data_IF_003840949115
#
_entry.id   IF_003840949115
#
_cell.length_a   1.000
_cell.length_b   1.000
_cell.length_c   1.000
_cell.angle_alpha   90.00
_cell.angle_beta   90.00
_cell.angle_gamma   90.00
#
_symmetry.space_group_name_H-M   'P 1'
#
loop_
_entity.id
_entity.type
_entity.pdbx_description
1 polymer ?
2 non-polymer ?
3 non-polymer ?
4 non-polymer ?
5 water ?
#
# COMPACT_ATOMS: atom_id res chain seq x y z
N UNK A 1 -22.94 3.62 -16.18
CA UNK A 1 -21.80 3.79 -17.15
C UNK A 1 -20.62 2.93 -16.71
N UNK A 2 -19.54 2.97 -17.48
CA UNK A 2 -18.33 2.15 -17.22
C UNK A 2 -17.74 2.38 -15.81
N UNK A 3 -17.50 1.30 -15.07
CA UNK A 3 -16.72 1.38 -13.83
C UNK A 3 -15.24 1.58 -14.20
N UNK A 4 -14.55 2.44 -13.47
CA UNK A 4 -13.11 2.60 -13.61
C UNK A 4 -12.41 2.28 -12.28
N UNK A 5 -12.81 1.20 -11.61
CA UNK A 5 -12.29 0.85 -10.27
C UNK A 5 -11.42 -0.40 -10.41
N UNK A 6 -10.20 -0.34 -9.88
CA UNK A 6 -9.25 -1.45 -9.89
C UNK A 6 -8.96 -1.92 -8.45
N UNK A 7 -8.40 -3.11 -8.33
CA UNK A 7 -8.31 -3.82 -7.04
C UNK A 7 -6.88 -3.88 -6.50
N UNK A 8 -6.71 -3.41 -5.26
CA UNK A 8 -5.48 -3.50 -4.49
C UNK A 8 -5.65 -4.49 -3.34
N UNK A 9 -4.83 -5.56 -3.34
CA UNK A 9 -4.76 -6.53 -2.28
C UNK A 9 -3.98 -5.97 -1.10
N UNK A 10 -4.72 -5.55 -0.07
CA UNK A 10 -4.18 -5.01 1.17
C UNK A 10 -3.29 -6.07 1.84
N UNK A 11 -2.02 -5.73 2.07
CA UNK A 11 -1.00 -6.67 2.66
C UNK A 11 -0.75 -7.91 1.78
N UNK A 12 -1.04 -7.78 0.49
CA UNK A 12 -1.08 -8.89 -0.45
C UNK A 12 -2.29 -9.75 -0.27
N UNK A 13 -2.39 -10.79 -1.09
CA UNK A 13 -3.52 -11.69 -0.92
C UNK A 13 -3.18 -12.67 0.19
N UNK A 14 -3.59 -12.29 1.41
CA UNK A 14 -3.27 -13.02 2.61
C UNK A 14 -4.38 -13.91 3.13
N UNK A 15 -5.65 -13.65 2.77
CA UNK A 15 -6.80 -14.46 3.20
C UNK A 15 -7.02 -15.63 2.26
N UNK A 16 -6.01 -16.48 2.18
CA UNK A 16 -5.97 -17.62 1.30
C UNK A 16 -4.97 -18.64 1.86
N UNK A 17 -5.19 -19.92 1.57
CA UNK A 17 -4.33 -21.03 2.05
C UNK A 17 -2.82 -20.80 1.93
N UNK A 18 -2.12 -20.99 3.05
CA UNK A 18 -0.67 -20.86 3.12
C UNK A 18 -0.10 -19.47 3.18
N UNK A 19 -0.96 -18.45 3.12
CA UNK A 19 -0.57 -17.06 3.03
C UNK A 19 -0.57 -16.40 4.39
N UNK A 20 -0.07 -15.16 4.42
CA UNK A 20 0.15 -14.37 5.62
C UNK A 20 0.22 -12.97 5.17
N UNK A 21 -0.16 -12.04 6.03
CA UNK A 21 -0.03 -10.60 5.73
C UNK A 21 1.42 -10.25 5.42
N UNK A 22 1.64 -9.39 4.42
CA UNK A 22 2.98 -8.83 4.16
C UNK A 22 4.08 -9.86 3.92
N UNK A 23 3.72 -10.90 3.17
CA UNK A 23 4.59 -12.06 2.96
C UNK A 23 4.91 -12.22 1.47
N UNK A 24 5.90 -13.05 1.20
CA UNK A 24 6.24 -13.46 -0.16
C UNK A 24 5.02 -14.17 -0.79
N UNK A 25 4.37 -15.06 -0.01
CA UNK A 25 3.20 -15.77 -0.51
C UNK A 25 2.06 -14.81 -0.83
N UNK A 26 1.83 -13.78 -0.02
CA UNK A 26 0.70 -12.85 -0.28
C UNK A 26 0.91 -11.99 -1.53
N UNK A 27 2.17 -11.60 -1.75
CA UNK A 27 2.58 -10.90 -2.95
C UNK A 27 2.37 -11.82 -4.18
N UNK A 28 2.82 -13.07 -4.07
CA UNK A 28 2.66 -14.05 -5.17
C UNK A 28 1.20 -14.31 -5.49
N UNK A 29 0.40 -14.50 -4.44
CA UNK A 29 -1.02 -14.75 -4.64
C UNK A 29 -1.78 -13.53 -5.21
N UNK A 30 -1.42 -12.32 -4.81
CA UNK A 30 -1.97 -11.08 -5.45
C UNK A 30 -1.72 -11.04 -6.96
N UNK A 31 -0.50 -11.38 -7.35
CA UNK A 31 -0.14 -11.56 -8.77
C UNK A 31 -0.92 -12.68 -9.42
N UNK A 32 -1.03 -13.84 -8.76
CA UNK A 32 -1.73 -15.01 -9.30
C UNK A 32 -3.21 -14.72 -9.63
N UNK A 33 -3.88 -13.96 -8.77
CA UNK A 33 -5.27 -13.54 -9.07
C UNK A 33 -5.44 -12.37 -10.06
N UNK A 34 -4.33 -11.75 -10.49
CA UNK A 34 -4.37 -10.62 -11.37
C UNK A 34 -4.89 -9.33 -10.76
N UNK A 35 -4.65 -9.12 -9.47
CA UNK A 35 -5.03 -7.84 -8.85
C UNK A 35 -4.19 -6.74 -9.50
N UNK A 36 -4.75 -5.53 -9.60
CA UNK A 36 -4.00 -4.37 -10.07
C UNK A 36 -2.72 -4.14 -9.26
N UNK A 37 -2.88 -4.15 -7.94
CA UNK A 37 -1.77 -3.94 -7.04
C UNK A 37 -1.75 -4.78 -5.80
N UNK A 38 -0.55 -4.83 -5.23
CA UNK A 38 -0.29 -5.50 -3.97
C UNK A 38 0.35 -4.48 -3.01
N UNK A 39 -0.33 -4.25 -1.87
CA UNK A 39 0.11 -3.30 -0.85
C UNK A 39 0.94 -4.00 0.22
N UNK A 40 1.93 -3.27 0.73
CA UNK A 40 2.77 -3.76 1.79
C UNK A 40 3.34 -2.61 2.64
N UNK A 41 3.69 -2.92 3.89
CA UNK A 41 4.09 -1.94 4.87
C UNK A 41 5.58 -2.03 5.18
N UNK A 42 6.25 -0.88 5.20
CA UNK A 42 7.72 -0.83 5.30
C UNK A 42 8.19 -0.01 6.51
N UNK A 43 9.13 -0.56 7.29
CA UNK A 43 9.84 0.13 8.37
C UNK A 43 11.35 0.13 8.10
N UNK A 44 12.02 1.13 8.64
CA UNK A 44 13.45 1.26 8.75
C UNK A 44 13.89 0.83 10.16
N UNK A 45 14.77 -0.18 10.23
CA UNK A 45 15.36 -0.65 11.48
C UNK A 45 16.36 0.41 12.00
N UNK A 46 16.78 0.27 13.26
CA UNK A 46 17.76 1.16 13.91
C UNK A 46 19.03 1.33 13.07
N UNK A 47 19.47 0.20 12.50
CA UNK A 47 20.62 0.12 11.61
C UNK A 47 20.32 0.29 10.11
N UNK A 48 19.21 0.94 9.79
CA UNK A 48 18.87 1.40 8.43
C UNK A 48 18.64 0.28 7.39
N UNK A 49 18.09 -0.85 7.83
CA UNK A 49 17.62 -1.91 6.96
C UNK A 49 16.11 -1.76 6.83
N UNK A 50 15.63 -1.81 5.59
CA UNK A 50 14.20 -1.72 5.33
C UNK A 50 13.61 -3.13 5.38
N UNK A 51 12.55 -3.29 6.15
CA UNK A 51 11.86 -4.60 6.32
C UNK A 51 10.38 -4.38 6.13
N UNK A 52 9.64 -5.49 5.95
CA UNK A 52 8.26 -5.47 5.55
C UNK A 52 7.42 -6.10 6.67
N UNK A 53 6.60 -5.26 7.32
CA UNK A 53 5.73 -5.70 8.44
C UNK A 53 4.74 -4.58 8.81
N UNK A 54 3.49 -4.93 9.17
CA UNK A 54 2.50 -3.91 9.47
C UNK A 54 2.71 -3.24 10.83
N UNK A 55 2.68 -4.03 11.90
CA UNK A 55 2.67 -3.44 13.24
C UNK A 55 4.05 -2.86 13.60
N UNK A 56 4.06 -1.90 14.50
CA UNK A 56 5.31 -1.30 14.93
C UNK A 56 6.15 -2.25 15.79
N UNK A 57 5.53 -3.28 16.38
CA UNK A 57 6.20 -4.24 17.27
C UNK A 57 5.92 -5.65 16.73
N UNK A 58 6.94 -6.49 16.72
CA UNK A 58 6.83 -7.88 16.27
C UNK A 58 7.38 -8.75 17.39
N UNK A 59 6.51 -9.57 17.99
CA UNK A 59 6.91 -10.53 19.02
C UNK A 59 7.69 -9.82 20.18
N UNK A 60 7.19 -8.67 20.61
CA UNK A 60 7.80 -7.88 21.68
C UNK A 60 8.96 -7.00 21.27
N UNK A 61 9.35 -6.99 20.00
CA UNK A 61 10.47 -6.17 19.50
C UNK A 61 9.96 -4.96 18.73
N UNK A 62 10.39 -3.75 19.12
CA UNK A 62 9.98 -2.53 18.44
C UNK A 62 10.90 -2.33 17.27
N UNK A 63 10.34 -2.43 16.07
CA UNK A 63 11.15 -2.65 14.83
C UNK A 63 12.12 -1.49 14.59
N UNK A 64 11.62 -0.26 14.73
CA UNK A 64 12.38 0.93 14.41
C UNK A 64 13.54 1.29 15.36
N UNK A 65 13.55 0.68 16.56
CA UNK A 65 14.64 0.85 17.51
C UNK A 65 15.49 -0.39 17.64
N UNK A 66 15.18 -1.47 16.89
CA UNK A 66 15.92 -2.72 16.99
C UNK A 66 16.87 -2.80 15.79
N UNK A 67 17.97 -3.51 15.91
CA UNK A 67 18.79 -3.82 14.74
C UNK A 67 18.17 -4.95 13.92
N UNK A 68 18.50 -5.01 12.63
CA UNK A 68 18.01 -6.10 11.78
C UNK A 68 18.43 -7.49 12.35
N UNK A 69 19.63 -7.59 12.87
CA UNK A 69 20.12 -8.82 13.51
C UNK A 69 19.20 -9.36 14.62
N UNK A 70 18.66 -8.46 15.45
CA UNK A 70 17.66 -8.86 16.49
C UNK A 70 16.34 -9.44 15.87
N UNK A 71 15.97 -8.96 14.68
CA UNK A 71 14.67 -9.26 14.07
C UNK A 71 14.67 -10.37 13.01
N UNK A 72 15.84 -10.70 12.49
CA UNK A 72 15.93 -11.41 11.19
C UNK A 72 15.40 -12.79 11.12
N UNK A 73 15.40 -13.48 12.26
CA UNK A 73 14.95 -14.83 12.32
C UNK A 73 13.51 -14.97 12.85
N UNK A 74 12.84 -13.86 13.16
CA UNK A 74 11.44 -13.89 13.57
C UNK A 74 10.54 -14.33 12.41
N UNK A 75 9.51 -15.12 12.71
CA UNK A 75 8.67 -15.73 11.67
C UNK A 75 7.29 -15.11 11.55
N UNK A 76 6.72 -15.14 10.33
CA UNK A 76 5.40 -14.69 10.04
C UNK A 76 4.41 -15.78 10.41
N UNK A 77 3.12 -15.46 10.31
CA UNK A 77 2.03 -16.41 10.64
C UNK A 77 2.03 -17.69 9.83
N UNK A 78 2.66 -17.68 8.65
CA UNK A 78 2.82 -18.89 7.81
C UNK A 78 4.22 -19.51 7.87
N UNK A 79 5.02 -19.12 8.87
CA UNK A 79 6.38 -19.65 9.01
C UNK A 79 7.48 -18.99 8.19
N UNK A 80 7.16 -18.08 7.26
CA UNK A 80 8.22 -17.34 6.55
C UNK A 80 9.04 -16.49 7.50
N UNK A 81 10.30 -16.22 7.17
CA UNK A 81 11.10 -15.27 7.89
C UNK A 81 10.64 -13.85 7.55
N UNK A 82 10.80 -12.94 8.50
CA UNK A 82 10.55 -11.52 8.28
C UNK A 82 11.19 -11.08 6.98
N UNK A 83 10.41 -10.53 5.99
CA UNK A 83 11.08 -10.18 4.73
C UNK A 83 11.87 -8.89 4.84
N UNK A 84 13.03 -8.83 4.21
CA UNK A 84 13.64 -7.53 3.91
C UNK A 84 12.87 -6.95 2.74
N UNK A 85 12.91 -5.64 2.62
CA UNK A 85 12.35 -4.97 1.45
C UNK A 85 13.06 -5.46 0.21
N UNK A 86 14.38 -5.61 0.28
CA UNK A 86 15.12 -6.15 -0.84
C UNK A 86 14.58 -7.48 -1.32
N UNK A 87 14.35 -8.40 -0.40
CA UNK A 87 13.72 -9.71 -0.78
C UNK A 87 12.36 -9.55 -1.41
N UNK A 88 11.57 -8.63 -0.87
CA UNK A 88 10.20 -8.37 -1.35
C UNK A 88 10.25 -7.88 -2.77
N UNK A 89 11.18 -6.94 -3.02
CA UNK A 89 11.38 -6.39 -4.34
C UNK A 89 12.03 -7.34 -5.33
N UNK A 90 12.94 -8.21 -4.89
CA UNK A 90 13.52 -9.20 -5.78
C UNK A 90 12.41 -10.12 -6.31
N UNK A 91 11.48 -10.51 -5.43
CA UNK A 91 10.35 -11.36 -5.87
C UNK A 91 9.38 -10.59 -6.79
N UNK A 92 9.08 -9.35 -6.41
CA UNK A 92 8.17 -8.49 -7.18
C UNK A 92 8.68 -8.20 -8.57
N UNK A 93 9.99 -8.10 -8.73
CA UNK A 93 10.57 -7.92 -10.06
C UNK A 93 10.19 -9.00 -11.07
N UNK A 94 10.12 -10.25 -10.65
CA UNK A 94 9.70 -11.33 -11.55
C UNK A 94 8.17 -11.39 -11.81
N UNK A 95 7.38 -10.69 -10.98
CA UNK A 95 5.91 -10.64 -11.11
C UNK A 95 5.50 -9.38 -11.88
N UNK A 96 5.47 -9.51 -13.21
CA UNK A 96 5.42 -8.34 -14.10
C UNK A 96 4.07 -7.60 -14.19
N UNK A 97 3.01 -8.33 -13.94
CA UNK A 97 1.66 -7.79 -14.04
C UNK A 97 1.20 -6.83 -12.91
N UNK A 98 1.98 -6.66 -11.83
CA UNK A 98 1.40 -6.06 -10.65
C UNK A 98 2.11 -4.78 -10.19
N UNK A 99 1.30 -3.82 -9.78
CA UNK A 99 1.73 -2.56 -9.24
C UNK A 99 2.07 -2.74 -7.76
N UNK A 100 3.13 -2.08 -7.30
CA UNK A 100 3.60 -2.19 -5.93
C UNK A 100 3.13 -0.98 -5.15
N UNK A 101 2.24 -1.20 -4.18
CA UNK A 101 1.66 -0.13 -3.38
C UNK A 101 2.40 -0.12 -2.04
N UNK A 102 3.38 0.78 -1.92
CA UNK A 102 4.43 0.75 -0.91
C UNK A 102 3.98 1.72 0.16
N UNK A 103 3.52 1.20 1.30
CA UNK A 103 3.25 2.04 2.46
C UNK A 103 4.52 2.22 3.30
N UNK A 104 5.04 3.44 3.39
CA UNK A 104 6.10 3.69 4.39
C UNK A 104 5.40 4.00 5.72
N UNK A 105 5.70 3.20 6.73
CA UNK A 105 5.19 3.43 8.10
C UNK A 105 5.76 4.69 8.68
N UNK A 106 5.04 5.28 9.63
CA UNK A 106 5.47 6.49 10.30
C UNK A 106 6.68 6.21 11.23
N UNK A 107 7.71 7.06 11.10
CA UNK A 107 8.92 7.02 11.90
C UNK A 107 8.88 8.10 12.95
N UNK A 108 9.90 8.13 13.80
CA UNK A 108 9.81 8.82 15.11
C UNK A 108 10.09 10.35 15.16
N UNK A 109 10.56 10.90 14.05
CA UNK A 109 10.73 12.35 13.88
C UNK A 109 10.55 12.70 12.43
N UNK A 110 10.35 14.01 12.11
CA UNK A 110 10.32 14.36 10.69
C UNK A 110 11.61 13.97 9.93
N UNK A 111 12.78 14.26 10.53
CA UNK A 111 14.06 13.86 9.91
C UNK A 111 14.21 12.36 9.69
N UNK A 112 13.74 11.52 10.61
CA UNK A 112 13.79 10.06 10.43
C UNK A 112 12.85 9.57 9.33
N UNK A 113 11.67 10.17 9.25
CA UNK A 113 10.78 9.92 8.12
C UNK A 113 11.41 10.27 6.79
N UNK A 114 12.14 11.38 6.73
CA UNK A 114 12.87 11.73 5.50
C UNK A 114 13.93 10.75 5.13
N UNK A 115 14.70 10.33 6.13
CA UNK A 115 15.71 9.30 5.93
C UNK A 115 15.12 7.97 5.44
N UNK A 116 13.99 7.53 6.01
CA UNK A 116 13.35 6.29 5.60
C UNK A 116 12.82 6.40 4.16
N UNK A 117 12.29 7.58 3.81
CA UNK A 117 11.82 7.81 2.45
C UNK A 117 12.98 7.85 1.42
N UNK A 118 14.05 8.55 1.73
CA UNK A 118 15.24 8.55 0.89
C UNK A 118 15.76 7.12 0.65
N UNK A 119 15.91 6.34 1.72
CA UNK A 119 16.46 4.98 1.60
C UNK A 119 15.50 4.06 0.82
N UNK A 120 14.19 4.29 0.98
CA UNK A 120 13.17 3.58 0.23
C UNK A 120 13.30 3.83 -1.27
N UNK A 121 13.43 5.10 -1.64
CA UNK A 121 13.58 5.48 -3.04
C UNK A 121 14.87 4.91 -3.65
N UNK A 122 15.96 4.90 -2.89
CA UNK A 122 17.23 4.32 -3.30
C UNK A 122 17.14 2.80 -3.55
N UNK A 124 14.27 1.05 -4.18
CA UNK A 124 13.35 0.88 -5.32
C UNK A 124 14.09 1.13 -6.63
N UNK A 125 14.92 2.18 -6.62
CA UNK A 125 15.74 2.50 -7.80
C UNK A 125 16.71 1.39 -8.14
N UNK A 126 17.51 0.96 -7.17
CA UNK A 126 18.51 -0.11 -7.49
C UNK A 126 17.88 -1.44 -7.84
N UNK A 128 15.24 -1.67 -9.71
CA UNK A 128 14.67 -1.42 -11.03
C UNK A 128 13.12 -1.47 -11.05
N UNK A 129 12.49 -0.87 -10.03
CA UNK A 129 11.04 -0.94 -9.85
C UNK A 129 10.38 0.43 -9.71
N UNK A 130 11.08 1.52 -10.06
CA UNK A 130 10.49 2.85 -9.92
C UNK A 130 9.25 3.09 -10.80
N UNK A 131 9.23 2.50 -11.99
CA UNK A 131 8.07 2.56 -12.88
C UNK A 131 6.83 1.88 -12.34
N UNK A 132 6.97 0.90 -11.45
CA UNK A 132 5.82 0.11 -10.96
C UNK A 132 5.51 0.32 -9.48
N UNK A 133 6.17 1.26 -8.81
CA UNK A 133 6.00 1.48 -7.39
C UNK A 133 5.37 2.84 -7.08
N UNK A 134 4.24 2.78 -6.41
CA UNK A 134 3.45 3.93 -5.94
C UNK A 134 3.61 4.01 -4.42
N UNK A 135 3.76 5.22 -3.87
CA UNK A 135 3.98 5.39 -2.44
C UNK A 135 2.72 5.91 -1.74
N UNK A 136 2.51 5.42 -0.53
CA UNK A 136 1.45 5.89 0.34
C UNK A 136 2.01 6.03 1.76
N UNK A 137 1.50 6.96 2.58
CA UNK A 137 1.94 7.04 3.98
C UNK A 137 0.94 7.85 4.80
N UNK A 138 0.78 7.50 6.07
CA UNK A 138 0.14 8.41 7.02
C UNK A 138 0.96 9.62 7.37
N UNK A 139 2.28 9.54 7.17
CA UNK A 139 3.18 10.57 7.63
C UNK A 139 3.44 11.62 6.58
N UNK A 141 5.67 14.11 6.53
CA UNK A 141 7.11 14.32 6.22
C UNK A 141 7.64 13.27 5.26
N UNK A 142 7.19 12.01 5.40
CA UNK A 142 7.54 10.96 4.45
C UNK A 142 7.01 11.27 3.04
N UNK A 143 5.72 11.58 2.96
CA UNK A 143 5.06 11.92 1.68
C UNK A 143 5.77 13.08 0.97
N UNK A 144 6.09 14.14 1.70
CA UNK A 144 6.74 15.31 1.09
C UNK A 144 8.11 14.94 0.51
N UNK A 145 8.86 14.10 1.22
CA UNK A 145 10.15 13.64 0.71
C UNK A 145 10.01 12.73 -0.50
N UNK A 146 9.02 11.83 -0.53
CA UNK A 146 8.76 11.06 -1.76
C UNK A 146 8.42 11.96 -2.97
N UNK A 147 7.57 12.95 -2.73
CA UNK A 147 7.20 13.92 -3.78
C UNK A 147 8.45 14.66 -4.29
N UNK A 148 9.29 15.13 -3.37
CA UNK A 148 10.50 15.89 -3.71
C UNK A 148 11.50 15.02 -4.49
N UNK A 149 11.73 13.81 -4.02
CA UNK A 149 12.68 12.90 -4.63
C UNK A 149 12.19 12.32 -5.96
N UNK A 150 10.88 12.08 -6.05
CA UNK A 150 10.28 11.41 -7.20
C UNK A 150 9.08 12.21 -7.73
N UNK A 151 9.38 13.35 -8.36
CA UNK A 151 8.26 14.13 -8.87
C UNK A 151 7.36 13.49 -9.91
N UNK A 152 7.79 12.41 -10.59
CA UNK A 152 6.98 11.70 -11.57
C UNK A 152 6.32 10.46 -11.01
N UNK A 153 6.57 10.11 -9.73
CA UNK A 153 5.97 8.94 -9.11
C UNK A 153 4.60 9.26 -8.50
N UNK A 154 3.82 8.21 -8.25
CA UNK A 154 2.55 8.35 -7.56
C UNK A 154 2.83 8.41 -6.06
N UNK A 155 2.25 9.42 -5.38
CA UNK A 155 2.28 9.59 -3.95
C UNK A 155 0.86 9.94 -3.42
N UNK A 156 0.29 9.12 -2.51
CA UNK A 156 -1.02 9.39 -1.92
C UNK A 156 -0.95 9.50 -0.40
N UNK A 157 -1.79 10.38 0.15
CA UNK A 157 -1.83 10.56 1.59
C UNK A 157 -2.84 9.61 2.19
N UNK A 158 -2.52 9.02 3.36
CA UNK A 158 -3.43 8.10 4.05
C UNK A 158 -4.30 8.70 5.16
N UNK A 159 -3.95 9.86 5.69
CA UNK A 159 -4.44 10.21 7.05
C UNK A 159 -5.85 10.82 7.11
N UNK A 160 -6.35 11.34 5.99
CA UNK A 160 -7.77 11.57 5.85
C UNK A 160 -8.28 13.00 6.06
N UNK A 161 -7.41 13.95 6.44
CA UNK A 161 -7.91 15.26 6.89
C UNK A 161 -7.78 16.38 5.85
N UNK A 162 -7.07 16.15 4.77
CA UNK A 162 -6.79 17.17 3.77
C UNK A 162 -7.67 16.94 2.56
N UNK A 163 -8.25 18.03 2.02
CA UNK A 163 -9.12 17.96 0.85
C UNK A 163 -8.26 17.67 -0.37
N UNK A 164 -8.88 17.19 -1.47
CA UNK A 164 -8.08 16.97 -2.69
C UNK A 164 -7.34 18.23 -3.18
N UNK A 166 -6.22 20.65 -1.32
CA UNK A 166 -5.08 20.84 -0.42
C UNK A 166 -3.96 19.86 -0.76
N UNK A 167 -4.33 18.63 -1.03
CA UNK A 167 -3.35 17.63 -1.46
C UNK A 167 -2.66 17.95 -2.79
N UNK A 168 -3.44 18.41 -3.76
CA UNK A 168 -2.90 18.74 -5.09
C UNK A 168 -1.87 19.84 -4.96
N UNK A 169 -2.15 20.85 -4.13
CA UNK A 169 -1.24 21.99 -3.92
C UNK A 169 0.13 21.55 -3.38
N UNK A 170 0.13 20.52 -2.54
CA UNK A 170 1.36 19.92 -1.97
C UNK A 170 2.12 18.97 -2.93
N UNK A 171 1.56 18.72 -4.13
CA UNK A 171 2.19 17.80 -5.11
C UNK A 171 1.79 16.34 -4.96
N UNK A 172 0.75 16.04 -4.22
CA UNK A 172 0.25 14.66 -4.19
C UNK A 172 -0.39 14.33 -5.51
N UNK A 173 -0.35 13.05 -5.89
CA UNK A 173 -1.05 12.56 -7.05
C UNK A 173 -2.34 11.80 -6.69
N UNK A 174 -2.63 11.59 -5.41
CA UNK A 174 -3.86 10.97 -5.00
C UNK A 174 -4.15 11.00 -3.51
N UNK A 175 -5.35 10.60 -3.13
CA UNK A 175 -5.70 10.28 -1.77
C UNK A 175 -5.96 8.79 -1.66
N UNK A 176 -5.75 8.28 -0.45
CA UNK A 176 -5.98 6.88 -0.09
C UNK A 176 -6.55 6.90 1.33
N UNK A 177 -7.87 7.06 1.44
CA UNK A 177 -8.50 7.46 2.69
C UNK A 177 -9.45 6.38 3.21
N UNK A 178 -9.64 6.35 4.53
CA UNK A 178 -10.57 5.41 5.16
C UNK A 178 -11.98 5.62 4.61
N UNK A 179 -12.72 4.54 4.41
CA UNK A 179 -14.04 4.67 3.81
C UNK A 179 -14.97 5.68 4.49
N UNK A 180 -14.90 5.80 5.82
CA UNK A 180 -15.77 6.76 6.53
C UNK A 180 -15.46 8.21 6.23
N UNK A 181 -14.20 8.50 5.91
CA UNK A 181 -13.84 9.84 5.45
C UNK A 181 -14.56 10.15 4.13
N UNK A 182 -14.58 9.19 3.20
CA UNK A 182 -15.22 9.41 1.91
C UNK A 182 -16.72 9.44 2.02
N UNK A 183 -17.29 8.66 2.95
CA UNK A 183 -18.72 8.80 3.30
C UNK A 183 -19.04 10.16 3.90
N UNK A 184 -18.21 10.64 4.82
CA UNK A 184 -18.35 11.99 5.41
C UNK A 184 -18.12 13.16 4.46
N UNK A 185 -17.28 12.97 3.44
CA UNK A 185 -16.96 13.98 2.42
C UNK A 185 -17.27 13.38 1.05
N UNK A 186 -18.60 13.24 0.72
CA UNK A 186 -18.99 12.50 -0.49
C UNK A 186 -18.61 13.14 -1.84
N UNK A 187 -18.20 14.43 -1.85
CA UNK A 187 -17.70 15.10 -3.08
C UNK A 187 -16.22 14.98 -3.32
N UNK A 188 -15.43 14.45 -2.36
CA UNK A 188 -13.99 14.38 -2.57
C UNK A 188 -13.56 13.45 -3.73
N UNK A 189 -14.30 12.37 -4.00
CA UNK A 189 -13.92 11.50 -5.12
C UNK A 189 -14.02 12.23 -6.48
N UNK A 190 -15.13 12.94 -6.68
CA UNK A 190 -15.34 13.78 -7.85
C UNK A 190 -14.25 14.86 -7.95
N UNK A 191 -13.95 15.54 -6.84
CA UNK A 191 -12.88 16.56 -6.84
C UNK A 191 -11.55 15.96 -7.31
N UNK A 192 -11.22 14.71 -6.89
CA UNK A 192 -9.96 14.08 -7.35
C UNK A 192 -9.96 13.96 -8.86
N UNK A 193 -11.08 13.50 -9.43
CA UNK A 193 -11.23 13.40 -10.89
C UNK A 193 -10.97 14.77 -11.55
N UNK A 194 -11.64 15.81 -11.05
CA UNK A 194 -11.51 17.16 -11.61
C UNK A 194 -10.05 17.65 -11.53
N UNK A 195 -9.39 17.32 -10.41
CA UNK A 195 -7.99 17.69 -10.18
C UNK A 195 -6.92 16.81 -10.85
N UNK A 196 -7.30 15.79 -11.62
CA UNK A 196 -6.33 14.90 -12.23
C UNK A 196 -5.57 14.00 -11.25
N UNK A 198 -5.83 10.53 -8.39
CA UNK A 198 -6.55 9.27 -8.08
C UNK A 198 -7.18 9.23 -6.66
N UNK A 199 -8.24 8.44 -6.55
CA UNK A 199 -8.90 8.20 -5.26
C UNK A 199 -8.77 6.71 -4.95
N UNK A 200 -8.37 6.40 -3.73
CA UNK A 200 -8.22 4.99 -3.24
C UNK A 200 -8.92 4.96 -1.88
N UNK A 201 -9.54 3.81 -1.54
CA UNK A 201 -10.27 3.69 -0.30
C UNK A 201 -9.85 2.39 0.43
N UNK A 202 -9.70 2.46 1.75
CA UNK A 202 -9.24 1.30 2.56
C UNK A 202 -10.09 1.13 3.84
N UNK A 203 -10.14 -0.05 4.48
CA UNK A 203 -9.85 -1.36 3.92
C UNK A 203 -11.26 -1.90 3.76
N UNK A 204 -11.73 -2.07 2.52
CA UNK A 204 -13.17 -2.31 2.29
C UNK A 204 -13.45 -3.77 1.99
N UNK A 205 -14.13 -4.45 2.93
CA UNK A 205 -14.40 -5.91 2.84
C UNK A 205 -15.89 -6.30 2.72
N UNK A 206 -16.80 -5.43 3.14
CA UNK A 206 -18.25 -5.70 3.08
C UNK A 206 -18.73 -5.51 1.62
N UNK A 207 -19.45 -6.50 1.04
CA UNK A 207 -19.94 -6.31 -0.35
C UNK A 207 -20.83 -5.10 -0.67
N UNK A 208 -21.68 -4.68 0.27
CA UNK A 208 -22.54 -3.48 0.08
C UNK A 208 -21.67 -2.21 0.00
N UNK A 209 -20.67 -2.15 0.86
CA UNK A 209 -19.68 -1.06 0.85
C UNK A 209 -18.80 -1.01 -0.42
N UNK A 211 -19.71 -2.05 -3.39
CA UNK A 211 -20.66 -1.48 -4.36
C UNK A 211 -20.84 0.02 -4.22
N UNK A 212 -20.99 0.48 -2.97
CA UNK A 212 -21.09 1.93 -2.65
C UNK A 212 -19.88 2.71 -3.17
N UNK A 214 -17.61 1.70 -5.52
CA UNK A 214 -17.54 1.58 -6.98
C UNK A 214 -18.53 2.56 -7.62
N UNK A 215 -19.76 2.61 -7.09
CA UNK A 215 -20.78 3.64 -7.51
C UNK A 215 -20.27 5.08 -7.36
N UNK A 217 -17.22 5.98 -7.66
CA UNK A 217 -16.23 6.10 -8.72
C UNK A 217 -14.77 6.13 -8.26
N UNK A 218 -14.45 5.55 -7.11
CA UNK A 218 -13.06 5.43 -6.66
C UNK A 218 -12.17 4.72 -7.69
N UNK A 219 -10.99 5.24 -7.95
CA UNK A 219 -10.07 4.60 -8.88
C UNK A 219 -9.62 3.24 -8.34
N UNK A 220 -9.40 3.15 -7.03
CA UNK A 220 -8.92 1.91 -6.39
C UNK A 220 -9.72 1.56 -5.15
N UNK A 221 -9.90 0.26 -4.93
CA UNK A 221 -10.37 -0.26 -3.67
C UNK A 221 -9.25 -1.14 -3.04
N UNK A 222 -8.87 -0.82 -1.81
CA UNK A 222 -7.88 -1.58 -1.03
C UNK A 222 -8.67 -2.48 -0.11
N UNK A 223 -8.44 -3.78 -0.22
CA UNK A 223 -9.32 -4.76 0.43
C UNK A 223 -8.56 -6.00 0.90
N UNK A 224 -9.06 -6.62 1.97
CA UNK A 224 -8.62 -7.98 2.40
C UNK A 224 -9.34 -9.11 1.69
N UNK A 225 -10.35 -8.82 0.86
CA UNK A 225 -11.09 -9.85 0.07
C UNK A 225 -11.04 -9.47 -1.41
N UNK A 226 -9.82 -9.47 -2.01
CA UNK A 226 -9.68 -8.96 -3.39
C UNK A 226 -10.49 -9.73 -4.47
N UNK A 227 -10.59 -11.03 -4.35
CA UNK A 227 -11.39 -11.83 -5.29
C UNK A 227 -12.89 -11.49 -5.26
N UNK A 228 -13.45 -11.16 -4.08
CA UNK A 228 -14.84 -10.70 -4.02
C UNK A 228 -15.01 -9.38 -4.83
N UNK A 229 -14.08 -8.43 -4.67
CA UNK A 229 -14.14 -7.19 -5.43
C UNK A 229 -14.04 -7.40 -6.96
N UNK A 230 -13.16 -8.32 -7.37
CA UNK A 230 -13.03 -8.69 -8.78
C UNK A 230 -14.33 -9.29 -9.33
N UNK A 231 -14.96 -10.19 -8.56
CA UNK A 231 -16.23 -10.78 -8.95
C UNK A 231 -17.32 -9.73 -9.18
N UNK A 232 -17.47 -8.84 -8.21
CA UNK A 232 -18.43 -7.75 -8.28
C UNK A 232 -18.18 -6.87 -9.52
N UNK A 233 -16.93 -6.51 -9.80
CA UNK A 233 -16.58 -5.70 -10.97
C UNK A 233 -16.86 -6.44 -12.30
N UNK A 234 -16.58 -7.76 -12.31
CA UNK A 234 -16.92 -8.57 -13.49
C UNK A 234 -18.45 -8.66 -13.77
N UNK A 235 -19.24 -8.94 -12.73
CA UNK A 235 -20.70 -9.04 -12.88
C UNK A 235 -21.29 -7.71 -13.38
N UNK A 236 -20.85 -6.62 -12.80
CA UNK A 236 -21.26 -5.29 -13.21
C UNK A 236 -20.85 -4.91 -14.67
N UNK A 237 -19.74 -5.47 -15.18
CA UNK A 237 -19.32 -5.23 -16.58
C UNK A 237 -20.06 -6.05 -17.63
N UNK A 238 -20.96 -6.96 -17.22
CA UNK A 238 -21.74 -7.80 -18.15
C UNK A 238 -22.88 -7.03 -18.78
#
# INVERSE_FOLDING_TARGET
GKDNTKVIAHRGYWKTEGSAQNSIRSLERASEIGAYGSEFDVHLTADNVLVVYHDNDIQGKHIQSCTYDELKDLQLSNGEKLPTLEQYLKRAKKLKNIRLIFELKSHDTPERNRDAARLSVQXVKRXKLAKRTDYISFNXDACKEFIRLCPKSEVSYLNGELSPXELKELGFTGLDYHYKVLQSHPDWVKDCKVLGXTSNVWTVDDPKLXEEXIDXGVDFITTDLPEETQKILHSRAQ
#
